data_IF_472713106748
#
_entry.id   IF_472713106748
#
_cell.length_a   1.000
_cell.length_b   1.000
_cell.length_c   1.000
_cell.angle_alpha   90.00
_cell.angle_beta   90.00
_cell.angle_gamma   90.00
#
_symmetry.space_group_name_H-M   'P 1'
#
loop_
_entity.id
_entity.type
_entity.pdbx_description
1 polymer ?
#
# COMPACT_ATOMS: atom_id res chain seq x y z
N UNK A 1 -35.25 -13.67 54.24
CA UNK A 1 -36.58 -13.67 53.98
C UNK A 1 -36.96 -12.07 54.23
N UNK A 2 -38.08 -12.14 53.49
CA UNK A 2 -38.94 -10.84 52.75
C UNK A 2 -38.45 -9.54 52.40
N UNK A 3 -38.79 -9.15 51.94
CA UNK A 3 -39.79 -8.71 50.78
C UNK A 3 -40.18 -6.76 51.41
N UNK A 4 -40.28 -6.21 50.90
CA UNK A 4 -40.27 -6.05 49.24
C UNK A 4 -41.37 -4.38 49.14
N UNK A 5 -41.17 -3.93 47.67
CA UNK A 5 -42.05 -3.18 47.37
C UNK A 5 -42.58 -1.58 48.30
N UNK A 6 -42.05 -0.19 47.10
CA UNK A 6 -41.93 0.32 45.88
C UNK A 6 -43.96 1.29 46.89
N UNK A 7 -43.69 2.69 46.65
CA UNK A 7 -44.51 3.62 46.23
C UNK A 7 -44.03 4.88 46.71
N UNK A 8 -44.34 5.99 45.89
CA UNK A 8 -44.94 6.40 44.16
C UNK A 8 -44.59 7.89 45.44
N UNK A 9 -44.20 8.67 43.64
CA UNK A 9 -44.63 10.14 43.22
C UNK A 9 -44.70 11.52 44.22
N UNK A 10 -44.42 12.47 43.78
CA UNK A 10 -44.58 13.75 44.19
C UNK A 10 -43.26 14.88 43.30
N UNK A 11 -43.67 15.05 42.40
CA UNK A 11 -42.87 15.96 41.44
C UNK A 11 -43.23 17.52 42.64
N UNK A 12 -42.11 18.37 42.54
CA UNK A 12 -42.23 19.75 42.01
C UNK A 12 -40.47 20.73 41.40
N UNK A 13 -41.41 20.97 40.40
CA UNK A 13 -41.08 21.84 39.58
C UNK A 13 -40.74 23.33 40.38
N UNK A 14 -39.14 23.85 40.15
CA UNK A 14 -38.86 24.91 40.45
C UNK A 14 -37.87 25.87 39.42
N UNK A 15 -38.53 26.81 38.62
CA UNK A 15 -37.95 27.22 37.46
C UNK A 15 -37.34 28.06 38.01
N UNK A 16 -36.37 28.58 37.47
CA UNK A 16 -34.86 30.16 37.73
C UNK A 16 -34.82 30.20 36.41
N UNK A 17 -35.08 31.27 35.69
CA UNK A 17 -35.12 32.18 34.42
C UNK A 17 -34.40 33.03 35.01
N UNK A 18 -32.65 33.19 34.06
CA UNK A 18 -31.96 34.41 33.67
C UNK A 18 -31.94 34.81 32.44
N UNK A 19 -32.61 36.09 31.81
CA UNK A 19 -32.53 36.40 30.37
C UNK A 19 -31.36 37.08 30.36
N UNK A 20 -30.95 37.16 29.45
CA UNK A 20 -30.17 38.19 28.68
C UNK A 20 -28.91 38.79 28.69
N UNK A 21 -27.81 38.30 27.62
CA UNK A 21 -27.51 39.55 27.02
C UNK A 21 -27.48 38.89 25.18
N UNK A 22 -27.77 39.76 24.67
CA UNK A 22 -27.71 39.32 22.85
C UNK A 22 -26.30 39.84 22.26
N UNK A 23 -25.49 38.44 21.56
CA UNK A 23 -24.82 39.19 21.06
C UNK A 23 -25.01 38.56 19.77
N UNK A 24 -25.52 38.86 18.28
CA UNK A 24 -25.83 38.62 17.24
C UNK A 24 -24.33 37.90 16.58
N UNK A 25 -23.98 36.79 17.10
CA UNK A 25 -22.87 36.27 15.76
C UNK A 25 -23.42 35.83 14.86
N UNK A 26 -23.60 36.59 13.26
CA UNK A 26 -24.28 35.20 12.47
C UNK A 26 -22.43 35.15 11.53
N UNK A 27 -22.27 34.23 12.71
CA UNK A 27 -21.31 33.39 11.59
C UNK A 27 -21.87 32.10 10.72
N UNK A 28 -22.20 32.25 9.44
CA UNK A 28 -22.58 31.31 8.87
C UNK A 28 -21.75 29.64 9.40
N UNK A 29 -23.17 29.02 10.38
CA UNK A 29 -22.42 27.65 9.95
C UNK A 29 -22.93 27.39 8.63
N UNK A 30 -21.97 26.61 7.83
CA UNK A 30 -21.41 25.85 6.97
C UNK A 30 -22.06 24.58 7.26
N UNK A 31 -22.75 23.95 6.68
CA UNK A 31 -23.69 22.40 7.12
C UNK A 31 -21.71 21.50 6.81
N UNK A 32 -21.62 20.91 8.46
CA UNK A 32 -20.67 19.54 8.33
C UNK A 32 -21.59 18.79 7.54
N UNK A 33 -21.00 18.29 6.44
CA UNK A 33 -21.55 17.77 5.30
C UNK A 33 -21.23 17.56 3.70
N UNK A 34 -19.89 17.31 3.60
CA UNK A 34 -19.17 17.08 2.58
C UNK A 34 -17.74 16.03 3.42
N UNK A 35 -17.59 14.80 2.59
CA UNK A 35 -16.35 13.98 2.60
C UNK A 35 -15.53 15.29 1.90
N UNK A 36 -14.02 14.65 1.82
CA UNK A 36 -13.40 14.84 0.60
C UNK A 36 -13.09 14.50 -0.34
N UNK A 37 -14.25 14.02 -1.07
CA UNK A 37 -14.56 13.52 -2.99
C UNK A 37 -13.11 13.34 -3.01
N UNK A 38 -12.61 13.13 -3.22
CA UNK A 38 -11.03 12.90 -3.89
C UNK A 38 -10.38 13.68 -4.52
N UNK A 39 -8.81 14.13 -4.46
CA UNK A 39 -8.50 15.10 -5.23
C UNK A 39 -9.01 15.26 -6.64
N UNK A 40 -9.13 14.33 -7.44
CA UNK A 40 -9.83 14.05 -8.87
C UNK A 40 -11.17 15.43 -8.61
N UNK A 41 -12.37 14.60 -7.52
CA UNK A 41 -13.37 15.35 -7.63
C UNK A 41 -13.14 17.03 -6.88
N UNK A 42 -12.15 17.47 -5.94
CA UNK A 42 -11.75 18.73 -5.47
C UNK A 42 -11.53 19.72 -7.23
N UNK A 43 -10.30 19.12 -7.42
CA UNK A 43 -9.58 19.37 -8.84
C UNK A 43 -11.19 19.75 -9.82
N UNK A 44 -11.34 18.90 -10.10
CA UNK A 44 -13.19 18.70 -11.08
C UNK A 44 -13.78 20.53 -10.93
N UNK A 45 -14.31 20.49 -9.46
CA UNK A 45 -14.97 21.65 -9.03
C UNK A 45 -14.17 22.68 -9.14
N UNK A 46 -12.68 22.71 -8.57
CA UNK A 46 -12.10 24.02 -8.80
C UNK A 46 -11.56 24.70 -10.17
N UNK A 47 -11.73 23.01 -11.05
CA UNK A 47 -11.62 23.54 -12.58
C UNK A 47 -13.24 24.91 -13.20
N UNK A 48 -14.23 23.49 -12.46
CA UNK A 48 -15.93 24.42 -12.56
C UNK A 48 -15.87 25.23 -12.30
N UNK A 49 -15.33 26.20 -10.92
CA UNK A 49 -15.42 27.70 -10.59
C UNK A 49 -13.96 28.45 -11.27
N UNK A 50 -13.98 28.06 -12.50
CA UNK A 50 -12.99 29.27 -13.26
C UNK A 50 -11.58 29.18 -12.89
N UNK A 51 -10.95 27.89 -12.28
CA UNK A 51 -9.78 27.94 -11.38
C UNK A 51 -8.77 26.91 -12.41
N UNK A 52 -7.45 27.29 -12.99
CA UNK A 52 -6.60 26.70 -13.95
C UNK A 52 -5.92 25.82 -13.02
N UNK A 53 -5.54 25.64 -11.37
CA UNK A 53 -4.73 25.26 -11.24
C UNK A 53 -5.25 25.14 -9.62
N UNK A 54 -4.89 23.68 -9.42
CA UNK A 54 -5.80 22.82 -8.21
C UNK A 54 -4.19 22.37 -7.62
N UNK A 55 -4.28 22.48 -6.45
CA UNK A 55 -3.57 21.54 -5.66
C UNK A 55 -3.51 21.56 -4.12
N UNK A 56 -3.41 20.08 -4.32
CA UNK A 56 -3.95 19.78 -3.05
C UNK A 56 -3.07 19.73 -1.84
N UNK A 57 -3.96 19.91 -0.91
CA UNK A 57 -3.43 20.43 0.59
C UNK A 57 -1.89 19.00 0.47
N UNK A 58 -2.13 17.83 0.88
CA UNK A 58 -1.68 16.72 0.87
C UNK A 58 -0.65 16.68 -0.66
N UNK A 59 -0.49 17.30 -1.29
CA UNK A 59 0.69 17.06 -2.34
C UNK A 59 2.17 16.65 -2.10
N UNK A 60 2.45 17.53 -0.64
CA UNK A 60 3.47 17.48 -0.31
C UNK A 60 4.62 18.22 -1.54
N UNK A 61 4.33 18.72 -2.51
CA UNK A 61 5.17 20.17 -2.71
C UNK A 61 4.11 21.52 -2.90
N UNK A 62 5.44 21.93 -3.39
CA UNK A 62 5.53 23.64 -3.50
C UNK A 62 4.84 24.35 -4.90
N UNK A 63 3.96 24.48 -5.05
CA UNK A 63 4.05 25.24 -6.79
C UNK A 63 3.12 26.32 -6.08
N UNK A 64 3.86 27.30 -6.75
CA UNK A 64 3.10 29.04 -7.02
C UNK A 64 1.74 28.88 -8.20
N UNK A 65 0.97 28.56 -7.05
CA UNK A 65 -0.55 28.79 -8.54
C UNK A 65 -0.77 29.91 -8.92
N UNK A 66 -0.59 31.24 -8.22
CA UNK A 66 -0.59 32.43 -9.14
C UNK A 66 0.07 32.36 -10.30
N UNK A 67 1.43 32.02 -9.64
CA UNK A 67 2.21 32.55 -10.91
C UNK A 67 1.96 31.51 -12.06
N UNK A 68 1.41 30.40 -12.09
CA UNK A 68 1.49 29.70 -12.86
C UNK A 68 0.24 30.10 -13.49
N UNK A 69 -0.90 30.37 -12.88
CA UNK A 69 -1.85 30.64 -13.27
C UNK A 69 -1.68 32.13 -14.25
N UNK A 70 -0.93 33.05 -13.72
CA UNK A 70 -0.56 34.32 -14.83
C UNK A 70 -0.18 33.68 -15.72
N UNK A 71 0.37 32.80 -15.99
CA UNK A 71 1.55 31.75 -17.09
C UNK A 71 0.67 31.08 -18.36
N UNK A 72 -0.88 30.77 -17.61
CA UNK A 72 -1.33 29.95 -18.43
C UNK A 72 -2.12 31.05 -19.12
N UNK A 73 -2.75 32.30 -18.46
CA UNK A 73 -3.67 33.47 -19.02
C UNK A 73 -4.79 32.71 -19.58
N UNK A 74 -5.03 32.45 -20.95
CA UNK A 74 -6.39 32.22 -21.72
C UNK A 74 -6.15 30.45 -22.42
N UNK A 75 -4.82 29.87 -22.01
CA UNK A 75 -4.68 28.56 -23.00
C UNK A 75 -5.43 27.72 -21.82
N UNK A 76 -6.42 27.08 -22.57
CA UNK A 76 -7.48 25.99 -22.05
C UNK A 76 -6.37 24.71 -21.52
N UNK A 77 -5.45 24.96 -20.52
CA UNK A 77 -4.44 24.56 -19.70
C UNK A 77 -5.22 24.27 -18.23
N UNK A 78 -5.19 23.00 -17.91
CA UNK A 78 -5.66 23.11 -16.02
C UNK A 78 -5.30 22.11 -15.49
N UNK A 79 -4.03 22.67 -14.20
CA UNK A 79 -3.01 21.43 -14.00
C UNK A 79 -3.62 20.89 -12.48
N UNK A 80 -3.58 19.74 -12.36
CA UNK A 80 -4.20 19.29 -11.07
C UNK A 80 -2.84 18.88 -10.35
N UNK A 81 -2.52 18.89 -8.69
CA UNK A 81 -1.17 18.68 -8.48
C UNK A 81 -2.02 17.80 -6.85
N UNK A 82 -1.58 16.97 -6.95
CA UNK A 82 -2.81 15.68 -5.71
C UNK A 82 -1.63 14.80 -5.22
N UNK A 83 -2.11 14.47 -4.16
CA UNK A 83 -1.65 13.49 -3.28
C UNK A 83 -0.47 12.48 -3.90
N UNK A 84 0.95 12.43 -3.37
CA UNK A 84 1.53 11.24 -4.32
C UNK A 84 1.41 10.04 -4.47
N UNK A 85 -0.14 9.35 -3.82
CA UNK A 85 0.12 7.87 -3.46
C UNK A 85 -1.47 7.82 -4.81
N UNK A 86 -1.59 8.58 -5.52
CA UNK A 86 -2.87 8.99 -6.52
C UNK A 86 -1.89 7.90 -7.96
N UNK A 87 -2.84 7.39 -8.54
CA UNK A 87 -2.39 7.43 -10.21
C UNK A 87 -2.72 8.39 -11.25
N UNK A 88 -2.06 9.05 -11.90
CA UNK A 88 -2.01 10.08 -12.30
C UNK A 88 -3.29 10.04 -13.54
N UNK A 89 -3.23 9.08 -13.88
CA UNK A 89 -4.49 8.44 -15.01
C UNK A 89 -5.62 8.52 -14.44
N UNK A 90 -5.98 7.65 -13.48
CA UNK A 90 -6.87 7.61 -12.74
C UNK A 90 -7.56 9.00 -12.39
N UNK A 91 -7.05 10.06 -11.83
CA UNK A 91 -7.12 10.85 -11.68
C UNK A 91 -7.83 11.84 -12.52
N UNK A 92 -7.02 11.78 -13.90
CA UNK A 92 -7.41 12.70 -14.82
C UNK A 92 -8.56 12.33 -15.88
N UNK A 93 -8.46 10.86 -15.84
CA UNK A 93 -9.82 10.16 -15.96
C UNK A 93 -11.09 10.42 -15.59
N UNK A 94 -10.88 10.59 -13.95
CA UNK A 94 -12.06 10.92 -12.93
C UNK A 94 -12.33 12.78 -13.46
N UNK A 95 -11.15 13.72 -13.22
CA UNK A 95 -11.75 15.30 -13.32
C UNK A 95 -12.08 14.76 -15.09
N UNK A 96 -11.63 14.43 -16.18
CA UNK A 96 -12.41 14.66 -17.17
C UNK A 96 -13.89 14.37 -17.51
N UNK A 97 -14.59 13.03 -16.56
CA UNK A 97 -15.73 12.56 -16.69
C UNK A 97 -16.16 13.68 -15.65
N UNK A 98 -16.07 14.10 -14.97
CA UNK A 98 -16.56 14.91 -14.40
C UNK A 98 -17.26 16.50 -14.94
N UNK A 99 -15.85 17.08 -15.23
CA UNK A 99 -15.54 18.29 -15.98
C UNK A 99 -15.69 17.86 -17.57
N UNK A 100 -16.33 18.42 -18.40
CA UNK A 100 -16.31 18.35 -19.67
C UNK A 100 -16.21 19.14 -20.86
N UNK A 101 -15.22 20.22 -20.89
CA UNK A 101 -14.88 21.13 -21.53
C UNK A 101 -13.66 20.58 -22.65
N UNK A 102 -13.42 21.49 -24.03
CA UNK A 102 -12.39 21.16 -24.67
C UNK A 102 -11.35 22.04 -23.84
N UNK A 103 -10.13 20.87 -23.55
CA UNK A 103 -9.33 21.59 -22.64
C UNK A 103 -8.13 20.33 -23.20
N UNK A 104 -6.93 20.88 -22.42
CA UNK A 104 -5.76 19.51 -21.97
C UNK A 104 -5.84 19.71 -20.41
N UNK A 105 -5.75 18.72 -19.68
CA UNK A 105 -5.34 18.64 -18.38
C UNK A 105 -3.75 17.83 -17.89
N UNK A 106 -3.18 18.66 -17.45
CA UNK A 106 -2.18 17.73 -16.61
C UNK A 106 -2.29 17.41 -15.25
N UNK A 107 -2.09 16.49 -15.07
CA UNK A 107 -2.12 15.32 -13.79
C UNK A 107 -0.78 15.54 -12.88
N UNK A 108 -0.17 16.06 -11.74
CA UNK A 108 0.76 15.74 -11.14
C UNK A 108 0.95 14.78 -10.01
N UNK A 109 1.45 13.71 -9.38
CA UNK A 109 0.83 12.99 -8.57
C UNK A 109 2.82 13.10 -8.04
N UNK A 110 3.30 13.02 -6.66
CA UNK A 110 4.55 13.17 -6.79
C UNK A 110 6.06 13.62 -7.66
N UNK A 111 6.81 12.46 -7.94
CA UNK A 111 7.14 12.37 -9.21
C UNK A 111 6.30 11.91 -10.97
N UNK A 112 5.40 11.67 -10.70
CA UNK A 112 4.33 11.11 -11.57
C UNK A 112 3.48 11.77 -12.10
N UNK A 113 3.45 11.85 -13.88
CA UNK A 113 2.92 13.14 -14.73
C UNK A 113 2.29 12.48 -15.27
N UNK A 114 0.84 13.14 -16.10
CA UNK A 114 0.31 12.80 -17.28
C UNK A 114 -0.68 13.96 -18.05
N UNK A 115 -0.24 14.00 -19.08
CA UNK A 115 -1.74 14.87 -19.56
C UNK A 115 -2.11 14.20 -20.32
N UNK A 116 -3.70 14.84 -20.24
CA UNK A 116 -4.62 14.53 -21.35
C UNK A 116 -5.45 15.71 -22.07
N UNK A 117 -5.47 15.59 -23.36
CA UNK A 117 -6.02 16.90 -24.29
C UNK A 117 -7.56 16.43 -25.29
N UNK A 118 -8.84 16.74 -25.08
CA UNK A 118 -9.23 17.27 -25.84
C UNK A 118 -9.73 18.61 -26.83
N UNK A 119 -8.86 19.17 -26.62
CA UNK A 119 -8.66 20.47 -27.20
C UNK A 119 -7.25 20.65 -28.29
N UNK A 120 -6.06 19.38 -28.10
CA UNK A 120 -4.86 19.04 -29.08
C UNK A 120 -5.41 17.95 -29.40
N UNK A 121 -4.37 17.42 -30.79
CA UNK A 121 -4.56 16.45 -31.17
C UNK A 121 -4.18 14.92 -30.18
N UNK A 122 -5.03 13.78 -30.85
CA UNK A 122 -4.83 12.74 -29.70
C UNK A 122 -3.10 12.71 -29.69
N UNK A 123 -3.20 12.37 -28.49
CA UNK A 123 -1.63 11.90 -28.11
C UNK A 123 -0.58 12.78 -27.80
N UNK A 124 -1.08 14.33 -28.28
CA UNK A 124 0.54 15.41 -28.57
C UNK A 124 0.38 16.00 -26.95
N UNK A 125 -0.82 15.77 -25.71
CA UNK A 125 -0.88 16.44 -25.09
C UNK A 125 0.94 15.61 -23.80
N UNK A 126 0.38 14.47 -23.69
CA UNK A 126 1.36 13.42 -23.08
C UNK A 126 2.96 13.51 -23.65
N UNK A 127 3.10 13.53 -25.03
CA UNK A 127 4.16 13.38 -25.61
C UNK A 127 4.76 15.16 -25.45
N UNK A 128 4.31 16.48 -24.93
CA UNK A 128 4.56 17.96 -24.96
C UNK A 128 5.17 17.75 -23.90
N UNK A 129 4.27 16.98 -22.56
CA UNK A 129 4.55 17.01 -21.35
C UNK A 129 5.82 16.04 -20.88
N UNK A 130 5.68 14.85 -21.48
CA UNK A 130 7.07 14.08 -21.55
C UNK A 130 8.32 14.58 -22.23
N UNK A 131 8.25 15.40 -23.22
CA UNK A 131 9.40 16.60 -23.47
C UNK A 131 9.49 17.58 -23.14
N UNK A 132 8.71 17.90 -22.46
CA UNK A 132 9.40 19.17 -21.15
C UNK A 132 9.63 19.04 -20.31
N UNK A 133 9.35 18.01 -19.82
CA UNK A 133 9.87 17.27 -18.82
C UNK A 133 10.92 17.17 -18.91
N UNK A 134 11.32 15.88 -19.71
CA UNK A 134 13.18 15.27 -20.07
C UNK A 134 13.89 16.67 -20.36
N UNK A 135 13.52 17.95 -20.64
CA UNK A 135 13.96 18.78 -20.67
C UNK A 135 14.13 19.91 -19.83
N UNK A 136 13.40 19.92 -18.46
CA UNK A 136 13.32 20.32 -17.34
C UNK A 136 13.68 18.84 -15.85
N UNK A 137 14.40 18.05 -16.17
CA UNK A 137 14.62 16.83 -15.21
C UNK A 137 15.56 17.34 -13.84
N UNK A 138 16.18 18.52 -14.17
CA UNK A 138 17.30 18.84 -13.13
C UNK A 138 16.17 20.29 -12.42
N UNK A 139 15.36 20.83 -13.14
CA UNK A 139 14.13 21.61 -12.46
C UNK A 139 13.32 21.00 -11.22
N UNK A 140 12.94 19.76 -11.67
CA UNK A 140 11.89 18.67 -11.06
C UNK A 140 12.96 18.00 -9.80
N UNK A 141 13.58 17.44 -10.45
CA UNK A 141 14.50 17.08 -9.34
C UNK A 141 14.75 17.83 -7.90
N UNK A 142 14.69 19.38 -8.11
CA UNK A 142 15.29 20.60 -7.64
C UNK A 142 13.97 21.11 -6.76
N UNK A 143 12.80 20.32 -6.90
CA UNK A 143 11.52 20.57 -6.76
C UNK A 143 11.08 21.99 -7.08
N UNK A 144 11.34 22.51 -8.52
CA UNK A 144 11.17 23.82 -9.11
C UNK A 144 10.00 23.26 -9.93
N UNK A 145 8.74 22.87 -9.36
CA UNK A 145 7.50 22.52 -10.14
C UNK A 145 7.01 23.22 -11.07
N UNK A 146 7.34 24.72 -10.84
CA UNK A 146 6.62 25.85 -10.96
C UNK A 146 7.04 26.53 -12.31
N UNK A 147 8.57 26.22 -12.36
CA UNK A 147 9.43 26.47 -13.71
C UNK A 147 8.92 25.51 -14.71
N UNK A 148 9.35 24.16 -14.55
CA UNK A 148 8.45 23.15 -15.24
C UNK A 148 7.57 23.32 -15.87
N UNK A 149 6.24 23.48 -14.74
CA UNK A 149 4.82 23.48 -15.55
C UNK A 149 4.58 24.86 -16.08
N UNK A 150 5.72 25.71 -15.97
CA UNK A 150 5.44 27.31 -16.70
C UNK A 150 5.87 26.99 -18.44
N UNK A 151 6.76 26.36 -18.34
CA UNK A 151 7.35 26.19 -19.65
C UNK A 151 6.41 24.93 -20.72
N UNK A 152 5.56 24.05 -19.79
CA UNK A 152 4.59 22.69 -20.44
C UNK A 152 3.74 23.71 -20.67
N UNK A 153 3.34 25.29 -19.92
CA UNK A 153 2.11 25.91 -20.65
C UNK A 153 2.15 26.67 -21.78
N UNK A 154 3.90 26.91 -21.77
CA UNK A 154 4.13 27.40 -23.24
C UNK A 154 4.28 26.72 -24.66
N UNK A 155 4.29 25.07 -23.97
CA UNK A 155 4.21 24.61 -25.30
C UNK A 155 3.11 24.02 -25.81
N UNK A 156 2.12 23.94 -24.71
CA UNK A 156 0.16 23.93 -24.84
C UNK A 156 0.50 25.28 -25.31
N UNK A 157 0.41 26.09 -25.20
CA UNK A 157 0.23 27.12 -25.48
C UNK A 157 0.30 27.63 -27.62
N UNK A 158 1.49 26.84 -27.73
CA UNK A 158 2.09 26.86 -28.80
C UNK A 158 2.04 25.34 -29.56
N UNK A 159 1.38 24.47 -29.55
CA UNK A 159 0.53 22.97 -30.03
C UNK A 159 -0.59 23.34 -30.70
N UNK A 160 -0.79 22.44 -31.79
CA UNK A 160 -1.67 23.11 -32.67
C UNK A 160 -3.18 22.26 -32.12
N UNK A 161 -3.87 23.14 -32.23
CA UNK A 161 -5.48 22.48 -31.88
C UNK A 161 -5.92 21.67 -32.27
N UNK A 162 -7.21 20.98 -32.24
CA UNK A 162 -7.79 20.21 -33.30
C UNK A 162 -9.08 21.29 -34.16
N UNK A 163 -8.91 22.03 -33.85
CA UNK A 163 -10.02 22.96 -34.65
C UNK A 163 -9.11 23.53 -35.99
N UNK A 164 -7.83 23.64 -35.82
CA UNK A 164 -6.88 24.27 -36.51
C UNK A 164 -7.17 23.32 -38.60
N UNK A 165 -7.54 22.19 -37.92
CA UNK A 165 -7.06 21.27 -39.28
C UNK A 165 -6.13 20.82 -39.40
N UNK A 166 -5.16 21.55 -38.73
CA UNK A 166 -3.55 20.84 -38.68
C UNK A 166 -3.07 19.64 -37.84
N UNK A 167 -4.07 19.43 -37.06
CA UNK A 167 -4.29 17.89 -37.26
C UNK A 167 -4.08 16.83 -38.35
N UNK A 168 -2.74 17.13 -38.90
CA UNK A 168 -2.24 16.22 -39.93
C UNK A 168 -1.87 15.55 -39.34
N UNK A 169 -1.74 14.00 -39.75
CA UNK A 169 -0.99 12.93 -39.18
C UNK A 169 0.57 13.58 -39.36
N UNK A 170 1.48 13.68 -38.04
CA UNK A 170 2.10 14.26 -38.00
C UNK A 170 3.59 13.19 -38.61
N UNK A 171 4.02 13.20 -39.60
CA UNK A 171 4.72 12.07 -40.27
C UNK A 171 6.13 13.47 -40.38
N UNK A 172 6.91 13.71 -40.02
CA UNK A 172 8.20 14.28 -40.03
C UNK A 172 9.44 13.71 -40.00
N UNK A 173 9.90 12.71 -40.59
CA UNK A 173 11.48 12.82 -41.04
C UNK A 173 11.34 12.76 -42.69
N UNK A 174 11.96 13.46 -43.11
CA UNK A 174 12.47 14.00 -44.54
C UNK A 174 13.33 12.69 -45.05
N UNK A 175 12.87 12.32 -46.50
CA UNK A 175 13.68 11.38 -47.32
C UNK A 175 12.70 10.13 -47.84
N UNK A 176 13.04 10.14 -49.25
CA UNK A 176 11.86 9.02 -49.63
C UNK A 176 11.68 7.70 -49.84
N UNK A 177 11.01 7.28 -48.88
CA UNK A 177 10.96 6.01 -48.88
C UNK A 177 9.83 5.76 -47.44
N UNK A 178 8.78 5.08 -47.76
CA UNK A 178 7.23 5.19 -47.55
C UNK A 178 7.21 4.27 -46.10
N UNK A 179 7.07 5.56 -45.14
CA UNK A 179 7.19 5.40 -43.56
C UNK A 179 6.12 5.06 -42.78
N UNK A 180 4.94 4.50 -43.49
CA UNK A 180 3.40 3.92 -43.11
C UNK A 180 3.68 2.83 -42.50
N UNK A 181 4.36 1.78 -42.60
CA UNK A 181 4.38 0.32 -41.92
C UNK A 181 4.92 0.01 -40.79
N UNK A 182 6.22 1.21 -40.50
CA UNK A 182 7.20 1.54 -39.40
C UNK A 182 5.97 2.09 -38.36
N UNK A 183 5.41 3.43 -38.54
CA UNK A 183 5.19 3.66 -37.27
C UNK A 183 3.87 3.11 -37.22
N UNK A 184 2.94 1.97 -37.62
CA UNK A 184 1.89 1.40 -37.34
C UNK A 184 2.52 0.46 -36.31
N UNK A 185 3.78 -0.44 -36.81
CA UNK A 185 4.77 -1.14 -36.32
C UNK A 185 4.92 -0.67 -34.94
N UNK A 186 5.51 0.67 -34.79
CA UNK A 186 5.83 1.24 -33.60
C UNK A 186 5.03 1.57 -31.77
N UNK A 187 3.23 1.92 -32.74
CA UNK A 187 2.60 2.33 -32.13
C UNK A 187 1.79 0.71 -31.21
N UNK A 188 1.69 -0.43 -32.56
CA UNK A 188 1.23 -1.70 -31.45
C UNK A 188 2.77 -2.38 -30.59
N UNK A 189 4.11 -2.48 -31.13
CA UNK A 189 5.26 -2.39 -30.16
C UNK A 189 4.92 -1.55 -29.28
N UNK A 190 4.98 -0.55 -28.61
CA UNK A 190 4.65 0.28 -27.79
C UNK A 190 3.58 0.14 -26.89
N UNK A 191 2.13 -0.31 -27.61
CA UNK A 191 1.00 -1.01 -26.84
C UNK A 191 1.18 -2.42 -26.32
N UNK A 192 2.05 -3.01 -27.72
CA UNK A 192 2.66 -4.37 -26.93
C UNK A 192 3.19 -4.45 -25.88
N UNK A 193 3.99 -3.54 -25.66
CA UNK A 193 5.44 -3.06 -24.55
C UNK A 193 4.78 -2.80 -23.25
N UNK A 194 3.84 -1.81 -22.99
CA UNK A 194 2.72 -1.67 -22.31
C UNK A 194 1.99 -2.58 -21.67
N UNK A 195 1.21 -3.04 -22.55
CA UNK A 195 0.57 -4.71 -22.03
C UNK A 195 1.38 -5.62 -21.65
N UNK A 196 2.76 -5.86 -22.24
CA UNK A 196 3.34 -6.84 -21.82
C UNK A 196 4.34 -6.64 -20.38
N UNK A 197 4.23 -5.26 -20.35
CA UNK A 197 5.06 -4.87 -18.72
C UNK A 197 3.92 -4.91 -17.74
N UNK A 198 2.75 -4.44 -17.89
CA UNK A 198 1.46 -4.24 -16.68
C UNK A 198 0.99 -6.10 -16.46
N UNK A 199 1.17 -7.13 -18.17
CA UNK A 199 1.25 -8.72 -17.57
C UNK A 199 2.64 -9.16 -16.89
N UNK A 200 3.38 -8.13 -17.29
CA UNK A 200 4.48 -9.31 -16.48
C UNK A 200 4.32 -8.71 -15.10
N UNK A 201 3.90 -7.52 -14.49
CA UNK A 201 4.00 -6.71 -12.82
C UNK A 201 2.89 -7.51 -12.33
N UNK A 202 1.55 -7.96 -13.09
CA UNK A 202 1.46 -8.78 -12.40
C UNK A 202 1.00 -10.23 -12.57
N UNK A 203 0.98 -11.15 -13.41
CA UNK A 203 2.05 -12.17 -13.18
C UNK A 203 3.27 -12.45 -12.06
N UNK A 204 3.91 -11.33 -11.76
CA UNK A 204 5.05 -11.31 -10.33
C UNK A 204 4.72 -11.09 -9.76
N UNK A 205 3.07 -10.44 -9.34
CA UNK A 205 2.57 -10.24 -7.84
C UNK A 205 1.52 -11.82 -8.16
N UNK A 206 1.06 -12.07 -8.98
CA UNK A 206 0.25 -13.51 -8.64
C UNK A 206 1.71 -14.88 -8.48
N UNK A 207 2.71 -14.70 -8.51
CA UNK A 207 3.72 -15.74 -8.44
C UNK A 207 4.49 -15.25 -6.51
N UNK A 208 4.19 -14.30 -6.45
CA UNK A 208 4.50 -14.06 -5.06
C UNK A 208 3.17 -14.40 -4.00
N UNK A 209 2.20 -13.75 -4.37
CA UNK A 209 0.82 -14.35 -3.85
C UNK A 209 0.93 -16.34 -3.60
N UNK A 210 1.23 -16.63 -4.84
CA UNK A 210 1.46 -18.19 -4.76
C UNK A 210 2.14 -18.96 -4.01
N UNK A 211 3.44 -18.51 -3.99
CA UNK A 211 4.67 -18.89 -3.42
C UNK A 211 4.67 -18.30 -1.52
N UNK A 212 3.63 -17.49 -1.25
CA UNK A 212 3.49 -17.07 -0.13
C UNK A 212 2.21 -18.11 0.53
N UNK A 213 1.47 -18.29 -0.30
CA UNK A 213 -0.13 -19.45 -0.41
C UNK A 213 1.09 -20.81 0.22
N UNK A 214 1.82 -21.15 -0.69
CA UNK A 214 2.58 -22.15 -0.38
C UNK A 214 3.60 -22.33 0.21
N UNK A 215 3.85 -21.56 1.00
CA UNK A 215 5.15 -21.67 2.44
C UNK A 215 3.62 -21.78 3.71
N UNK A 216 2.71 -21.15 3.52
CA UNK A 216 1.67 -21.17 4.77
C UNK A 216 1.03 -22.01 4.67
N UNK A 217 -0.15 -22.73 3.52
CA UNK A 217 -0.06 -24.07 3.45
C UNK A 217 0.98 -25.47 3.99
N UNK A 218 2.37 -25.26 3.36
CA UNK A 218 3.26 -26.25 4.15
C UNK A 218 3.30 -26.11 5.72
N UNK A 219 3.04 -25.15 7.01
CA UNK A 219 3.01 -24.57 7.90
C UNK A 219 1.85 -25.10 8.53
N UNK A 220 0.58 -24.70 7.62
CA UNK A 220 -0.98 -25.35 8.17
C UNK A 220 -0.98 -26.69 8.24
N UNK A 221 -0.62 -27.56 7.19
CA UNK A 221 -0.78 -28.99 6.55
C UNK A 221 0.05 -29.59 7.97
N UNK A 222 1.39 -28.94 8.55
CA UNK A 222 2.30 -29.72 9.58
C UNK A 222 1.67 -29.37 10.91
N UNK A 223 0.98 -28.16 11.04
CA UNK A 223 0.27 -27.94 12.35
C UNK A 223 -1.07 -29.06 12.71
N UNK A 224 -1.88 -29.11 10.98
CA UNK A 224 -2.28 -29.79 11.12
C UNK A 224 -2.33 -31.60 11.98
N UNK A 225 -1.10 -31.91 11.32
CA UNK A 225 -0.90 -33.07 11.66
C UNK A 225 -0.13 -33.42 13.01
N UNK A 226 -0.30 -32.07 13.54
CA UNK A 226 0.14 -32.08 15.27
C UNK A 226 -1.01 -32.31 15.80
N UNK A 227 -1.78 -31.31 15.80
CA UNK A 227 -3.29 -31.21 16.33
C UNK A 227 -3.85 -32.44 16.24
N UNK A 228 -3.92 -33.40 14.89
CA UNK A 228 -4.61 -34.37 15.01
C UNK A 228 -4.00 -36.14 15.56
N UNK A 229 -2.36 -35.87 15.66
CA UNK A 229 -1.34 -36.93 16.20
C UNK A 229 -1.04 -37.22 17.39
N UNK A 230 -0.96 -35.72 18.06
CA UNK A 230 -0.40 -35.50 19.31
C UNK A 230 -2.04 -36.01 20.39
N UNK A 231 -1.62 -37.31 21.38
CA UNK A 231 -2.18 -37.15 22.65
C UNK A 231 -1.64 -36.75 23.71
N UNK A 232 -2.69 -35.59 24.58
CA UNK A 232 -2.54 -35.43 25.53
C UNK A 232 -1.90 -36.05 26.96
N UNK A 233 -2.37 -38.02 26.76
CA UNK A 233 -1.69 -38.69 27.54
C UNK A 233 -1.70 -38.12 29.36
N UNK A 234 -3.03 -37.32 29.11
CA UNK A 234 -3.47 -37.16 30.60
C UNK A 234 -2.77 -35.98 31.25
N UNK A 235 -2.10 -35.45 30.58
CA UNK A 235 -0.98 -34.57 30.92
C UNK A 235 -1.65 -32.91 30.99
N UNK A 236 -2.13 -32.46 31.88
CA UNK A 236 -3.34 -31.01 31.75
C UNK A 236 -2.35 -29.75 30.63
N UNK A 237 -0.90 -30.22 30.88
CA UNK A 237 -0.44 -28.67 30.62
C UNK A 237 -0.35 -28.81 28.60
N UNK A 238 -0.43 -30.13 28.38
CA UNK A 238 0.00 -30.73 26.82
C UNK A 238 -1.92 -30.92 26.29
N UNK A 239 -2.76 -30.86 27.08
CA UNK A 239 -4.47 -30.88 27.41
C UNK A 239 -4.35 -29.55 26.38
N UNK A 240 -4.34 -28.24 27.70
CA UNK A 240 -4.66 -26.47 27.06
C UNK A 240 -3.78 -26.37 25.91
N UNK A 241 -2.46 -27.19 25.91
CA UNK A 241 -1.70 -26.38 24.81
C UNK A 241 -1.87 -26.94 23.59
N UNK A 242 -2.79 -28.14 23.51
CA UNK A 242 -2.89 -29.17 22.29
C UNK A 242 -4.29 -28.22 21.72
N UNK A 243 -4.95 -27.73 23.04
CA UNK A 243 -6.66 -27.20 23.09
C UNK A 243 -5.98 -25.63 22.23
N UNK A 244 -5.16 -24.90 22.72
CA UNK A 244 -4.52 -23.52 22.21
C UNK A 244 -4.41 -23.94 20.50
N UNK A 245 -3.31 -25.05 20.40
CA UNK A 245 -2.83 -24.89 19.02
C UNK A 245 -4.33 -25.49 18.02
N UNK A 246 -5.17 -25.93 18.34
CA UNK A 246 -6.37 -26.50 17.61
C UNK A 246 -7.10 -24.86 17.19
N UNK A 247 -7.40 -24.12 18.02
CA UNK A 247 -7.77 -23.15 17.88
C UNK A 247 -7.15 -21.99 16.80
N UNK A 248 -5.86 -22.10 17.01
CA UNK A 248 -5.17 -21.43 16.26
C UNK A 248 -4.87 -21.80 14.72
N UNK A 249 -5.17 -23.43 14.86
CA UNK A 249 -5.36 -24.02 13.20
C UNK A 249 -6.78 -23.52 12.63
N UNK A 250 -7.84 -24.09 13.49
CA UNK A 250 -8.61 -23.68 13.18
C UNK A 250 -9.05 -22.16 12.25
N UNK A 251 -8.39 -21.05 13.16
CA UNK A 251 -8.42 -19.88 12.75
C UNK A 251 -7.44 -19.75 11.47
N UNK A 252 -6.27 -20.36 11.41
CA UNK A 252 -5.16 -20.28 10.46
C UNK A 252 -5.91 -20.95 9.16
N UNK A 253 -6.99 -22.03 9.40
CA UNK A 253 -7.53 -22.37 8.13
C UNK A 253 -8.90 -21.44 7.59
N UNK A 254 -9.24 -20.97 8.05
CA UNK A 254 -10.48 -20.15 7.73
C UNK A 254 -9.50 -18.87 7.41
N UNK A 255 -8.65 -18.38 7.50
CA UNK A 255 -7.72 -16.95 7.02
C UNK A 255 -6.74 -17.39 5.75
N UNK A 256 -6.45 -18.22 5.67
CA UNK A 256 -5.77 -19.08 4.27
C UNK A 256 -6.97 -19.42 3.75
N UNK A 257 -7.96 -19.85 3.61
CA UNK A 257 -9.08 -20.46 2.95
C UNK A 257 -9.12 -18.83 1.86
N UNK A 258 -9.33 -18.02 2.53
CA UNK A 258 -9.91 -16.50 2.36
C UNK A 258 -8.77 -15.57 1.75
N UNK A 259 -8.06 -15.62 1.70
CA UNK A 259 -6.68 -14.41 1.96
C UNK A 259 -6.12 -15.00 0.74
N UNK A 260 -6.20 -13.43 -0.35
CA UNK A 260 -5.64 -12.92 -1.36
C UNK A 260 -4.79 -11.80 -1.48
N UNK A 261 -4.18 -11.40 -0.60
CA UNK A 261 -3.23 -10.20 -0.03
C UNK A 261 -2.23 -10.90 0.88
N UNK A 262 -1.17 -9.87 0.57
CA UNK A 262 0.30 -10.01 1.61
C UNK A 262 -0.12 -10.24 3.20
N UNK A 263 -1.32 -9.14 3.79
CA UNK A 263 -1.86 -8.97 5.09
C UNK A 263 -2.27 -10.62 5.43
N UNK A 264 -2.89 -11.24 4.34
CA UNK A 264 -3.51 -11.67 4.76
C UNK A 264 -3.12 -13.05 5.10
N UNK A 265 -2.02 -13.55 4.11
CA UNK A 265 -0.91 -14.38 4.25
C UNK A 265 0.45 -14.34 5.53
N UNK A 266 0.14 -13.48 6.17
CA UNK A 266 0.47 -13.26 7.11
C UNK A 266 0.19 -13.10 8.18
N UNK A 267 -1.18 -13.31 8.98
CA UNK A 267 -2.17 -13.64 9.51
C UNK A 267 -2.15 -14.55 9.35
N UNK A 268 -2.44 -15.14 8.89
CA UNK A 268 -2.44 -16.80 8.86
C UNK A 268 -1.27 -17.44 8.86
N UNK A 269 -0.15 -17.42 8.85
CA UNK A 269 1.39 -17.52 8.85
C UNK A 269 1.38 -17.11 10.33
N UNK A 270 1.25 -16.13 10.73
CA UNK A 270 1.85 -15.94 12.62
C UNK A 270 0.63 -16.85 13.40
N UNK A 271 -0.65 -16.96 12.92
CA UNK A 271 -1.44 -18.46 13.45
C UNK A 271 -1.24 -19.58 13.32
N UNK A 272 -0.37 -19.80 12.07
CA UNK A 272 0.39 -21.32 12.11
C UNK A 272 1.23 -21.30 12.95
N UNK A 273 2.45 -20.26 12.75
CA UNK A 273 3.67 -20.55 13.58
C UNK A 273 3.18 -20.25 15.47
N UNK A 274 2.02 -19.39 16.14
CA UNK A 274 1.50 -19.48 17.01
C UNK A 274 0.68 -21.03 17.67
N UNK A 275 0.26 -22.20 16.81
CA UNK A 275 -0.41 -23.27 17.01
C UNK A 275 1.03 -24.26 17.07
N UNK A 276 1.93 -23.84 15.47
CA UNK A 276 3.18 -24.72 15.98
C UNK A 276 3.83 -24.57 17.38
N UNK A 277 3.96 -23.58 18.04
CA UNK A 277 4.45 -22.88 19.39
C UNK A 277 4.10 -23.67 20.28
N UNK A 278 2.39 -23.75 20.21
CA UNK A 278 2.15 -24.47 21.10
C UNK A 278 2.11 -25.64 21.50
N UNK A 279 1.96 -26.58 19.84
CA UNK A 279 2.21 -27.85 19.65
C UNK A 279 3.52 -28.44 20.45
N UNK A 280 4.20 -27.94 20.08
CA UNK A 280 5.89 -27.89 20.27
C UNK A 280 6.06 -28.10 21.80
N UNK A 281 5.42 -26.77 22.05
CA UNK A 281 5.24 -27.49 24.12
C UNK A 281 4.22 -28.72 24.56
N UNK A 282 3.35 -28.57 23.71
CA UNK A 282 2.94 -29.62 24.18
C UNK A 282 3.82 -31.14 24.28
N UNK A 283 4.78 -31.31 23.19
CA UNK A 283 5.54 -32.76 22.71
C UNK A 283 6.37 -32.23 23.57
N UNK A 284 6.96 -31.34 24.42
CA UNK A 284 7.72 -30.89 25.30
C UNK A 284 7.34 -31.20 26.69
N UNK A 285 6.38 -31.36 26.85
CA UNK A 285 5.60 -31.51 28.15
C UNK A 285 5.79 -33.06 28.13
N UNK A 286 5.04 -33.52 27.27
CA UNK A 286 5.36 -35.25 26.84
C UNK A 286 6.31 -36.06 26.72
N UNK A 287 7.52 -35.48 26.50
CA UNK A 287 9.13 -35.75 26.31
C UNK A 287 8.98 -36.90 25.20
N UNK A 288 8.07 -36.01 24.29
CA UNK A 288 8.41 -36.63 23.08
C UNK A 288 9.48 -35.72 22.41
N UNK A 289 10.12 -36.18 20.62
CA UNK A 289 10.71 -35.48 20.28
C UNK A 289 9.83 -33.63 19.36
N UNK A 290 10.59 -33.09 19.52
CA UNK A 290 10.56 -31.49 19.50
C UNK A 290 9.59 -31.46 17.97
N UNK A 291 10.10 -32.38 16.94
CA UNK A 291 10.40 -32.20 15.60
C UNK A 291 11.30 -31.02 15.10
N UNK A 292 10.92 -30.52 13.85
CA UNK A 292 11.48 -29.75 12.69
C UNK A 292 11.64 -28.42 13.93
N UNK A 293 12.94 -27.54 13.69
CA UNK A 293 13.11 -26.20 14.08
C UNK A 293 11.29 -25.28 13.81
N UNK A 294 10.78 -24.28 14.65
CA UNK A 294 9.71 -24.01 13.91
C UNK A 294 10.27 -22.47 13.41
N UNK A 295 9.75 -21.73 12.36
CA UNK A 295 10.46 -20.21 11.60
C UNK A 295 10.00 -19.40 13.22
N UNK A 296 11.07 -18.88 13.22
CA UNK A 296 11.24 -17.56 14.42
C UNK A 296 10.53 -16.78 14.19
N UNK A 297 9.49 -16.43 15.06
CA UNK A 297 8.57 -15.33 14.88
C UNK A 297 9.08 -14.04 14.78
N UNK A 298 8.55 -13.23 14.17
CA UNK A 298 9.70 -12.06 13.35
C UNK A 298 10.19 -11.47 14.68
N UNK A 299 10.93 -10.58 14.84
CA UNK A 299 11.96 -9.78 15.51
C UNK A 299 11.07 -8.95 16.36
N UNK A 300 11.47 -8.95 17.46
CA UNK A 300 10.74 -8.01 18.58
C UNK A 300 10.72 -6.22 18.26
N UNK A 301 10.05 -5.51 17.86
CA UNK A 301 9.79 -4.04 18.00
C UNK A 301 9.90 -3.77 19.58
N UNK A 302 10.76 -3.24 19.74
CA UNK A 302 11.01 -2.66 21.13
C UNK A 302 11.49 -3.52 22.66
N UNK A 303 10.63 -3.33 23.87
CA UNK A 303 11.31 -3.79 24.84
C UNK A 303 10.62 -5.23 24.77
N UNK A 304 11.53 -6.48 25.18
CA UNK A 304 10.77 -7.83 25.18
C UNK A 304 11.07 -8.25 26.63
N UNK A 305 9.75 -8.80 27.07
CA UNK A 305 9.12 -9.29 28.51
C UNK A 305 10.86 -10.36 28.68
N UNK A 306 10.81 -10.37 29.79
CA UNK A 306 12.00 -11.16 30.68
C UNK A 306 11.48 -12.20 31.57
N UNK A 307 10.48 -11.99 31.99
CA UNK A 307 9.35 -12.35 33.06
C UNK A 307 7.83 -11.96 33.06
N UNK A 308 6.74 -12.76 33.18
CA UNK A 308 6.11 -12.64 33.73
C UNK A 308 5.45 -11.49 34.34
N UNK A 309 5.01 -10.52 34.06
CA UNK A 309 4.35 -9.25 34.04
C UNK A 309 2.70 -8.84 34.00
N UNK A 310 2.07 -7.80 34.61
CA UNK A 310 0.67 -7.08 34.23
C UNK A 310 1.25 -6.47 33.25
N UNK A 311 0.72 -6.33 32.22
CA UNK A 311 0.86 -4.90 31.46
C UNK A 311 -0.64 -4.26 31.47
N UNK A 312 -0.78 -3.07 31.41
CA UNK A 312 -2.03 -2.35 31.28
C UNK A 312 -1.96 -1.60 30.15
N UNK A 313 -3.11 -1.83 29.04
CA UNK A 313 -3.08 -1.83 28.10
C UNK A 313 -4.56 -0.84 27.88
N UNK A 314 -4.91 0.34 27.77
CA UNK A 314 -6.07 1.38 27.50
C UNK A 314 -6.48 1.09 29.15
N UNK A 315 -7.36 0.97 29.52
CA UNK A 315 -8.34 0.34 30.47
C UNK A 315 -7.85 -0.40 31.06
N UNK A 316 -7.38 -1.72 30.24
CA UNK A 316 -7.46 -3.20 30.83
C UNK A 316 -6.40 -3.88 31.39
N UNK A 317 -6.44 -4.73 32.32
CA UNK A 317 -5.03 -5.78 32.57
C UNK A 317 -4.68 -6.77 31.60
N UNK A 318 -3.50 -7.00 31.65
CA UNK A 318 -2.98 -8.23 30.78
C UNK A 318 -1.83 -8.51 31.16
N UNK A 319 -1.91 -10.02 31.18
CA UNK A 319 -0.58 -10.83 31.91
C UNK A 319 0.27 -11.27 30.31
N UNK A 320 1.42 -10.47 30.25
CA UNK A 320 2.30 -10.91 29.41
C UNK A 320 3.18 -11.99 29.91
N UNK A 321 3.53 -12.52 28.89
CA UNK A 321 4.72 -13.77 29.11
C UNK A 321 5.98 -13.69 27.93
N UNK A 322 6.94 -13.85 28.79
CA UNK A 322 7.91 -14.12 28.25
C UNK A 322 8.44 -14.98 27.03
N UNK A 323 7.68 -16.07 27.07
CA UNK A 323 8.03 -17.65 26.56
C UNK A 323 5.96 -17.90 26.57
N UNK A 324 6.02 -18.75 25.40
CA UNK A 324 4.40 -19.75 25.04
C UNK A 324 4.26 -20.21 26.41
N UNK A 325 2.75 -19.51 27.13
CA UNK A 325 2.14 -20.22 28.37
C UNK A 325 1.01 -20.87 27.68
N UNK A 326 0.58 -22.04 27.94
CA UNK A 326 -0.70 -22.51 27.84
C UNK A 326 -1.92 -21.79 28.37
N UNK A 327 -3.12 -21.26 27.50
CA UNK A 327 -3.92 -20.04 27.70
C UNK A 327 -3.45 -19.14 27.66
N UNK A 328 -2.18 -18.81 26.66
CA UNK A 328 -1.95 -17.19 26.00
C UNK A 328 -0.93 -18.01 24.80
N UNK A 329 -1.87 -18.19 23.97
CA UNK A 329 -1.78 -18.57 22.57
C UNK A 329 -0.75 -17.64 22.06
N UNK A 330 -1.36 -16.32 22.09
CA UNK A 330 -1.01 -14.88 20.96
C UNK A 330 0.49 -14.30 21.76
N UNK A 331 1.15 -14.61 20.24
CA UNK A 331 2.63 -13.86 20.28
C UNK A 331 1.97 -12.27 19.93
N UNK A 332 2.47 -11.18 20.29
CA UNK A 332 2.77 -9.55 20.19
C UNK A 332 4.21 -9.62 19.76
N UNK A 333 4.86 -8.78 19.07
CA UNK A 333 6.22 -8.54 18.64
C UNK A 333 6.58 -7.19 19.57
N UNK A 334 5.41 -6.76 20.36
CA UNK A 334 5.95 -5.27 20.81
C UNK A 334 5.63 -4.13 20.54
N UNK A 335 5.42 -3.19 21.04
CA UNK A 335 4.93 -1.95 20.31
C UNK A 335 4.86 -1.14 21.40
N UNK A 336 4.41 0.44 21.00
CA UNK A 336 3.57 1.51 22.10
C UNK A 336 2.70 0.82 23.41
N UNK A 337 1.96 0.25 22.90
CA UNK A 337 1.08 -0.42 23.51
C UNK A 337 1.67 -1.60 24.65
N UNK A 338 2.55 -2.09 24.80
CA UNK A 338 2.61 -3.52 25.35
C UNK A 338 4.03 -4.14 24.75
N UNK A 339 5.27 -4.66 25.63
CA UNK A 339 6.13 -5.22 25.12
C UNK A 339 5.85 -6.34 25.04
N UNK A 340 7.15 -7.01 23.86
CA UNK A 340 6.88 -8.36 23.45
C UNK A 340 6.68 -9.64 24.06
N UNK A 341 5.76 -10.25 24.07
CA UNK A 341 5.62 -11.06 24.60
C UNK A 341 4.25 -11.85 23.88
N UNK A 342 4.00 -13.06 25.10
CA UNK A 342 2.68 -14.13 24.73
C UNK A 342 1.33 -13.41 25.46
N UNK A 343 0.20 -13.24 25.29
CA UNK A 343 -0.51 -13.08 25.77
C UNK A 343 -2.09 -13.88 25.85
N UNK A 344 -2.90 -13.60 26.81
CA UNK A 344 -4.38 -14.15 26.47
C UNK A 344 -5.16 -14.05 25.56
N UNK A 345 -4.94 -12.69 24.88
CA UNK A 345 -5.95 -12.29 24.20
C UNK A 345 -5.22 -11.05 23.28
N UNK A 346 -5.60 -11.56 21.71
CA UNK A 346 -5.11 -10.19 21.01
C UNK A 346 -5.43 -9.03 21.13
N UNK A 347 -5.30 -8.17 21.84
CA UNK A 347 -5.59 -6.89 22.11
C UNK A 347 -5.42 -5.75 21.33
N UNK A 348 -3.91 -6.58 20.61
CA UNK A 348 -3.88 -5.45 18.96
C UNK A 348 -4.17 -5.26 17.90
N UNK A 349 -5.15 -6.61 17.97
CA UNK A 349 -6.82 -6.85 16.65
C UNK A 349 -8.14 -5.73 16.99
N UNK A 350 -7.88 -5.56 18.55
CA UNK A 350 -9.19 -4.92 18.82
C UNK A 350 -9.02 -3.43 18.58
N UNK A 351 -8.51 -2.77 17.33
CA UNK A 351 -7.86 -1.49 16.79
C UNK A 351 -9.25 -1.80 15.65
N UNK A 352 -10.08 -0.92 15.59
CA UNK A 352 -11.40 -1.07 15.24
C UNK A 352 -11.29 -1.79 13.33
N UNK A 353 -11.49 -2.88 13.38
CA UNK A 353 -10.90 -3.83 11.79
C UNK A 353 -11.56 -3.37 10.77
N UNK A 354 -12.00 -2.00 10.81
CA UNK A 354 -12.71 -1.72 9.66
C UNK A 354 -11.39 -0.55 8.56
N UNK A 355 -10.28 -1.06 9.94
CA UNK A 355 -8.59 -0.32 9.02
C UNK A 355 -8.03 -1.51 9.10
N UNK A 356 -8.73 -2.67 9.31
CA UNK A 356 -7.52 -3.76 9.20
C UNK A 356 -7.73 -4.71 7.77
N UNK A 357 -8.98 -4.58 7.31
CA UNK A 357 -9.39 -5.01 6.18
C UNK A 357 -8.89 -4.30 4.85
N UNK A 358 -8.30 -3.11 5.13
CA UNK A 358 -7.67 -2.78 4.24
C UNK A 358 -6.45 -1.72 5.31
N UNK A 359 -5.47 -2.18 4.83
CA UNK A 359 -4.05 -1.67 5.62
C UNK A 359 -3.88 -1.03 6.72
N UNK A 360 -3.19 -1.82 7.84
CA UNK A 360 -3.08 -0.75 9.14
C UNK A 360 -3.25 -1.85 10.30
N UNK A 361 -2.84 -2.96 10.62
CA UNK A 361 -2.33 -3.63 11.71
C UNK A 361 -0.96 -4.91 11.53
N UNK A 362 -1.06 -5.26 10.15
CA UNK A 362 0.08 -6.17 10.21
C UNK A 362 1.16 -5.40 9.05
N UNK A 363 1.05 -3.68 9.40
CA UNK A 363 2.33 -3.00 9.06
C UNK A 363 3.56 -3.00 8.60
N UNK A 364 4.12 -3.54 8.22
CA UNK A 364 5.71 -3.21 7.30
C UNK A 364 6.28 -2.63 8.91
N UNK A 365 6.93 -3.34 9.29
CA UNK A 365 8.66 -3.41 8.87
C UNK A 365 9.06 -3.54 7.90
N UNK A 366 8.38 -2.52 6.46
CA UNK A 366 9.56 -2.71 5.25
C UNK A 366 10.85 -1.59 5.86
N UNK A 367 12.12 -2.06 6.17
CA UNK A 367 13.06 -0.85 6.24
C UNK A 367 13.08 -0.37 5.11
N UNK A 368 12.77 1.13 5.29
CA UNK A 368 13.54 1.78 4.07
C UNK A 368 14.94 0.86 3.21
N UNK A 369 14.79 0.58 2.38
CA UNK A 369 16.02 0.63 1.53
C UNK A 369 16.07 1.64 1.06
N UNK A 370 16.89 2.72 1.91
CA UNK A 370 17.56 3.89 1.63
C UNK A 370 18.36 3.08 -0.01
N UNK A 371 18.24 3.24 -0.83
CA UNK A 371 18.84 3.49 -2.28
C UNK A 371 19.61 4.92 -2.99
N UNK A 372 20.35 5.25 -1.67
CA UNK A 372 21.36 5.84 -2.05
C UNK A 372 22.50 6.16 -0.95
N UNK A 373 23.49 5.70 -2.42
CA UNK A 373 24.83 6.16 -1.91
C UNK A 373 25.69 4.96 -2.87
N UNK A 374 25.47 5.06 -4.25
CA UNK A 374 27.53 4.25 -4.89
C UNK A 374 27.79 5.25 -4.82
N UNK A 375 28.98 5.23 -3.90
CA UNK A 375 30.24 6.27 -4.17
C UNK A 375 31.40 5.44 -3.96
N UNK A 376 32.43 5.47 -5.07
CA UNK A 376 33.94 4.91 -5.07
C UNK A 376 34.08 3.39 -5.68
N UNK A 377 34.73 3.27 -6.91
CA UNK A 377 35.63 2.12 -7.18
C UNK A 377 36.98 2.06 -6.05
N UNK A 378 36.84 1.03 -5.47
CA UNK A 378 38.22 0.01 -5.80
C UNK A 378 38.66 -1.09 -5.72
N UNK A 379 39.54 -1.89 -6.90
CA UNK A 379 40.32 -2.86 -6.48
C UNK A 379 39.87 -3.97 -5.49
N UNK A 380 40.58 -5.60 -5.85
CA UNK A 380 41.24 -5.96 -5.98
C UNK A 380 41.09 -7.64 -6.51
N UNK A 381 41.71 -8.09 -7.56
CA UNK A 381 42.14 -9.79 -7.86
C UNK A 381 41.36 -10.71 -7.26
N UNK A 382 41.04 -11.55 -7.88
CA UNK A 382 41.54 -12.54 -8.04
C UNK A 382 41.33 -13.31 -9.31
N UNK A 383 42.04 -14.49 -9.65
CA UNK A 383 42.95 -15.53 -9.04
C UNK A 383 42.49 -16.87 -9.71
N UNK A 384 42.70 -17.19 -10.48
CA UNK A 384 42.75 -18.74 -11.24
C UNK A 384 41.77 -19.84 -10.43
N UNK A 385 41.27 -20.67 -11.45
CA UNK A 385 41.36 -21.94 -11.15
C UNK A 385 40.67 -22.28 -12.64
N UNK A 386 41.48 -23.05 -13.86
CA UNK A 386 41.49 -23.53 -15.02
C UNK A 386 40.62 -24.92 -14.78
N UNK A 387 39.58 -25.56 -15.03
CA UNK A 387 38.77 -26.83 -16.10
C UNK A 387 39.64 -26.90 -17.35
N UNK A 388 40.20 -28.05 -17.46
CA UNK A 388 40.77 -28.87 -18.47
C UNK A 388 39.95 -29.01 -19.74
N UNK A 389 40.02 -28.47 -20.82
CA UNK A 389 39.15 -29.19 -22.12
C UNK A 389 40.29 -30.29 -22.44
N UNK A 390 39.56 -31.05 -22.89
CA UNK A 390 40.45 -32.28 -24.57
C UNK A 390 38.91 -33.14 -24.90
N UNK A 391 38.35 -32.63 -25.86
CA UNK A 391 38.96 -32.89 -27.42
C UNK A 391 39.12 -34.19 -27.57
N UNK A 392 38.72 -35.22 -28.11
CA UNK A 392 39.51 -36.76 -28.25
C UNK A 392 38.17 -37.34 -29.11
N UNK A 393 37.67 -37.49 -30.31
CA UNK A 393 37.10 -38.49 -31.11
C UNK A 393 38.07 -38.94 -32.01
N UNK A 394 38.04 -40.17 -31.84
CA UNK A 394 39.20 -40.83 -33.15
C UNK A 394 38.69 -42.35 -32.52
N UNK A 395 37.52 -43.42 -33.68
CA UNK A 395 38.03 -44.50 -34.30
C UNK A 395 38.56 -45.73 -33.61
N UNK A 396 37.28 -46.67 -34.10
CA UNK A 396 38.19 -47.66 -34.51
C UNK A 396 38.12 -49.39 -33.63
N UNK A 397 37.29 -50.29 -33.66
CA UNK A 397 37.62 -51.25 -34.00
C UNK A 397 36.72 -52.34 -33.38
N UNK A 398 36.32 -53.36 -34.10
CA UNK A 398 36.11 -54.86 -33.73
C UNK A 398 36.03 -55.62 -32.55
N UNK A 399 35.43 -56.21 -31.60
CA UNK A 399 34.57 -57.44 -32.59
C UNK A 399 33.56 -58.40 -31.54
#
# INVERSE_FOLDING_TARGET
>A
MSSGARSALAARVLIAVVVGFFAVFTGSLTPAGAEPSGDADAAAQAFESGSHVYVSPDAGQTVDAAALKSKIGKTPLFVAVVAPNQTPEDVAKQITTTFNPSMTIAVISGTDATATSTALCEGDADKLLESTRAKHAADIAAGKLTTWLSAFADDVASAPSQDSGDCGAGGGSSGPGSVLPWMIGIGVLGLAAIAYYVVRKKKQKDASLRGRRTEVTALYDRLGADVRRLDPAGDAFAAQALADASERYDWAGATLSAADTDGEFDAARAACLEGLTAARAARKSLGLDLGEDIPRPERPQGERLDQARQIQVRDETYVGHPRYTPGAPHYYRGGPSAPAGWYAAPFWDNVPIASMLGGGLFGGNEVEYDAESVDEADEWDSGDNGGPTARGRDIGDRS
#
